data_IF_193613528361
#
_entry.id   IF_193613528361
#
_cell.length_a   1.000
_cell.length_b   1.000
_cell.length_c   1.000
_cell.angle_alpha   90.00
_cell.angle_beta   90.00
_cell.angle_gamma   90.00
#
_symmetry.space_group_name_H-M   'P 1'
#
loop_
_entity.id
_entity.type
_entity.pdbx_description
1 polymer ?
#
# COMPACT_ATOMS: atom_id res chain seq x y z
N UNK A 1 6.30 -9.19 17.98
CA UNK A 1 5.01 -9.43 16.64
C UNK A 1 3.70 -8.90 17.18
N UNK A 2 3.19 -7.14 17.00
CA UNK A 2 1.73 -6.46 17.01
C UNK A 2 0.72 -7.44 16.33
N UNK A 3 -0.39 -7.14 16.86
CA UNK A 3 -1.57 -7.36 16.13
C UNK A 3 -1.95 -6.61 15.20
N UNK A 4 -1.52 -5.52 15.36
CA UNK A 4 -1.21 -4.53 14.11
C UNK A 4 -0.68 -4.47 12.85
N UNK A 5 0.86 -5.24 13.06
CA UNK A 5 1.39 -5.61 11.88
C UNK A 5 0.73 -6.51 11.33
N UNK A 6 0.42 -7.51 12.00
CA UNK A 6 -0.68 -8.76 11.29
C UNK A 6 -1.45 -8.62 10.44
N UNK A 7 -2.46 -7.16 11.14
CA UNK A 7 -3.40 -7.23 10.60
C UNK A 7 -3.09 -6.06 9.34
N UNK A 8 -2.32 -5.21 9.25
CA UNK A 8 -1.89 -4.19 8.65
C UNK A 8 -1.08 -5.19 7.11
N UNK A 9 -0.28 -5.93 7.72
CA UNK A 9 0.38 -7.44 6.60
C UNK A 9 -0.41 -8.09 5.64
N UNK A 10 -1.17 -8.04 6.04
CA UNK A 10 -2.56 -9.50 5.47
C UNK A 10 -3.25 -8.66 4.84
N UNK A 11 -4.24 -7.75 5.02
CA UNK A 11 -4.86 -6.24 4.50
C UNK A 11 -4.11 -5.39 3.53
N UNK A 12 -3.12 -5.18 3.93
CA UNK A 12 -2.63 -4.70 2.17
C UNK A 12 -1.82 -5.39 1.58
N UNK A 13 -1.38 -7.00 1.92
CA UNK A 13 -1.40 -8.10 1.29
C UNK A 13 -2.28 -8.21 -0.29
N UNK A 14 -3.80 -8.56 0.32
CA UNK A 14 -4.92 -9.18 0.10
C UNK A 14 -5.54 -7.89 -1.02
N UNK A 15 -5.40 -7.03 -0.68
CA UNK A 15 -5.23 -5.59 -1.31
C UNK A 15 -4.96 -5.33 -2.71
N UNK A 16 -3.24 -5.14 -2.23
CA UNK A 16 -2.15 -5.19 -3.54
C UNK A 16 -2.21 -6.22 -4.93
N UNK A 17 -2.43 -7.57 -4.23
CA UNK A 17 -3.28 -8.75 -5.46
C UNK A 17 -4.00 -8.37 -5.97
N UNK A 18 -4.91 -7.94 -5.07
CA UNK A 18 -6.23 -7.60 -6.08
C UNK A 18 -6.29 -6.34 -6.73
N UNK A 19 -5.38 -5.64 -6.86
CA UNK A 19 -5.09 -4.46 -7.48
C UNK A 19 -4.24 -4.73 -8.52
N UNK A 20 -3.38 -5.51 -8.45
CA UNK A 20 -2.21 -5.92 -9.35
C UNK A 20 -3.37 -6.58 -10.43
N UNK A 21 -4.30 -7.27 -10.08
CA UNK A 21 -5.13 -8.25 -11.57
C UNK A 21 -5.49 -7.53 -12.30
N UNK A 22 -5.88 -8.06 -13.47
CA UNK A 22 -6.43 -7.64 -14.51
C UNK A 22 -7.96 -7.05 -14.82
N UNK A 23 -8.80 -7.16 -13.74
CA UNK A 23 -9.69 -7.05 -13.91
C UNK A 23 -10.11 -5.33 -12.97
N UNK A 24 -9.15 -5.33 -12.65
CA UNK A 24 -8.71 -3.27 -11.97
C UNK A 24 -8.38 -2.55 -13.35
N UNK A 25 -7.96 -3.48 -14.12
CA UNK A 25 -7.21 -2.55 -15.20
C UNK A 25 -7.61 -1.68 -16.02
N UNK A 26 -9.40 -2.57 -16.35
CA UNK A 26 -10.10 -1.82 -17.30
C UNK A 26 -10.79 -0.46 -16.16
N UNK A 27 -10.73 -0.71 -14.93
CA UNK A 27 -10.86 1.42 -14.55
C UNK A 27 -9.96 1.65 -14.27
N UNK A 28 -8.55 1.30 -14.20
CA UNK A 28 -7.77 2.90 -14.58
C UNK A 28 -7.27 3.02 -15.71
N UNK A 29 -7.50 2.44 -16.94
CA UNK A 29 -7.73 3.03 -18.11
C UNK A 29 -8.22 3.94 -18.33
N UNK A 30 -9.73 4.02 -17.51
CA UNK A 30 -10.88 5.54 -17.45
C UNK A 30 -9.85 6.58 -17.07
N UNK A 31 -8.59 6.63 -16.00
CA UNK A 31 -8.28 7.60 -15.23
C UNK A 31 -7.08 7.93 -15.99
N UNK A 32 -6.86 7.70 -17.42
CA UNK A 32 -5.50 7.95 -18.17
C UNK A 32 -4.58 7.97 -17.34
N UNK A 33 -4.17 7.14 -16.20
CA UNK A 33 -3.03 7.03 -15.47
C UNK A 33 -1.96 5.45 -16.41
N UNK A 34 -0.85 5.55 -16.91
CA UNK A 34 -0.14 4.62 -17.47
C UNK A 34 -0.16 3.55 -16.56
N UNK A 35 -0.19 2.18 -17.40
CA UNK A 35 -0.43 0.73 -16.34
C UNK A 35 0.57 0.61 -15.69
N UNK A 36 1.67 0.86 -15.77
CA UNK A 36 2.70 0.81 -15.25
C UNK A 36 3.07 1.20 -13.86
N UNK A 37 2.52 2.54 -13.35
CA UNK A 37 1.98 3.06 -12.33
C UNK A 37 1.45 2.17 -11.69
N UNK A 38 0.05 1.77 -12.20
CA UNK A 38 -0.77 0.62 -11.04
C UNK A 38 0.21 -0.48 -10.36
N UNK A 39 1.24 -1.18 -11.63
CA UNK A 39 1.81 -2.15 -11.38
C UNK A 39 3.03 -2.06 -10.43
N UNK A 40 3.69 -0.53 -10.37
CA UNK A 40 4.75 -0.29 -9.50
C UNK A 40 4.15 -0.20 -7.95
N UNK A 41 2.97 0.42 -7.66
CA UNK A 41 2.28 0.70 -6.58
C UNK A 41 2.08 -0.92 -6.21
N UNK A 42 1.37 -1.92 -6.78
CA UNK A 42 0.96 -2.51 -6.14
C UNK A 42 1.94 -3.74 -6.13
N UNK A 43 3.08 -3.91 -7.11
CA UNK A 43 4.60 -4.65 -6.30
C UNK A 43 4.74 -4.30 -4.79
N UNK A 44 5.29 -2.88 -5.21
CA UNK A 44 5.63 -1.65 -3.95
C UNK A 44 4.87 -2.24 -2.72
N UNK A 45 3.32 -2.68 -2.46
CA UNK A 45 2.49 -2.47 -2.02
C UNK A 45 2.53 -4.32 -0.98
N UNK A 46 3.22 -5.19 -2.32
CA UNK A 46 3.04 -6.76 -1.39
C UNK A 46 4.64 -6.91 -1.46
N UNK A 47 5.23 -6.02 -1.74
CA UNK A 47 6.76 -6.49 -1.26
C UNK A 47 6.50 -5.74 -0.14
N UNK A 48 6.41 -4.75 0.25
CA UNK A 48 6.49 -3.96 2.01
C UNK A 48 5.55 -4.84 2.82
N UNK A 49 4.50 -5.41 2.68
CA UNK A 49 3.85 -6.58 3.14
C UNK A 49 4.34 -7.55 3.61
N UNK A 50 4.72 -8.22 2.25
CA UNK A 50 6.06 -9.22 2.57
C UNK A 50 6.37 -9.15 4.28
N UNK A 51 7.60 -8.20 3.82
CA UNK A 51 9.17 -7.74 4.40
C UNK A 51 8.07 -7.28 5.88
N UNK A 52 7.17 -6.66 5.88
CA UNK A 52 6.58 -6.30 7.24
C UNK A 52 5.99 -7.40 7.83
N UNK A 53 5.53 -8.54 7.11
CA UNK A 53 5.34 -9.42 8.08
C UNK A 53 6.55 -10.76 8.13
N UNK A 54 7.44 -10.40 7.97
CA UNK A 54 9.30 -11.15 8.28
C UNK A 54 9.43 -10.36 9.76
N UNK A 55 9.63 -11.13 10.80
CA UNK A 55 10.69 -10.49 11.50
C UNK A 55 11.41 -9.45 11.35
N UNK A 56 12.61 -10.23 10.77
CA UNK A 56 13.82 -9.35 10.54
C UNK A 56 13.42 -8.49 9.85
N UNK A 57 12.69 -8.09 9.02
CA UNK A 57 12.66 -6.88 7.58
C UNK A 57 11.65 -5.94 8.62
N UNK A 58 10.33 -5.64 9.07
CA UNK A 58 9.20 -5.21 9.51
C UNK A 58 9.51 -4.20 9.87
N UNK A 59 10.33 -3.17 10.61
CA UNK A 59 11.04 -2.20 10.30
C UNK A 59 10.99 -1.73 8.60
N UNK A 60 11.69 -2.40 7.72
CA UNK A 60 12.08 -1.75 6.62
C UNK A 60 10.44 -1.73 5.81
N UNK A 61 9.75 -2.95 5.81
CA UNK A 61 8.49 -3.28 5.82
C UNK A 61 7.66 -1.86 5.47
N UNK A 62 7.82 -1.56 6.97
CA UNK A 62 6.80 -0.58 6.96
C UNK A 62 7.43 0.73 6.38
N UNK A 63 8.53 0.99 6.69
CA UNK A 63 9.17 2.55 5.43
C UNK A 63 8.72 2.30 3.99
N UNK A 64 8.75 1.12 3.37
CA UNK A 64 8.67 0.99 2.16
C UNK A 64 7.33 1.04 1.82
N UNK A 65 6.47 0.41 2.79
CA UNK A 65 4.59 0.90 2.20
C UNK A 65 4.59 2.15 3.14
N UNK A 66 4.75 3.05 3.81
CA UNK A 66 4.36 4.10 4.30
C UNK A 66 4.76 5.42 3.02
N UNK A 67 6.07 4.88 2.46
CA UNK A 67 6.44 5.52 1.14
C UNK A 67 4.88 5.15 0.24
N UNK A 68 4.85 4.40 -0.47
CA UNK A 68 4.07 3.55 -1.43
C UNK A 68 2.57 4.27 -0.83
N UNK A 69 2.15 4.11 -0.05
CA UNK A 69 1.11 4.64 0.77
C UNK A 69 0.95 6.35 0.04
N UNK A 70 1.99 7.00 0.55
CA UNK A 70 1.87 8.40 0.77
C UNK A 70 1.98 8.39 -1.05
N UNK A 71 2.97 8.38 -1.85
CA UNK A 71 2.67 8.19 -2.99
C UNK A 71 1.30 7.70 -3.73
N UNK A 72 0.64 7.01 -3.46
CA UNK A 72 -0.92 6.95 -4.13
C UNK A 72 -1.56 7.44 -3.66
N UNK A 73 -1.47 7.99 -1.95
CA UNK A 73 -2.29 9.19 -1.85
C UNK A 73 -2.15 10.77 -2.55
N UNK A 74 -1.14 11.19 -2.89
CA UNK A 74 -0.86 11.60 -3.62
C UNK A 74 -1.36 11.56 -5.28
N UNK A 75 -1.00 10.47 -5.44
CA UNK A 75 -2.22 10.09 -7.15
C UNK A 75 -2.96 10.43 -7.05
N UNK A 76 -3.88 9.89 -5.97
CA UNK A 76 -5.57 9.82 -5.68
C UNK A 76 -6.01 11.24 -5.80
N UNK A 77 -4.91 12.14 -4.78
CA UNK A 77 -5.42 13.17 -4.73
C UNK A 77 -5.27 14.49 -6.41
N UNK A 78 -4.47 13.77 -7.13
CA UNK A 78 -3.73 14.84 -8.38
C UNK A 78 -5.17 14.04 -9.24
N UNK A 79 -5.59 13.21 -9.17
CA UNK A 79 -6.49 12.74 -10.11
C UNK A 79 -8.40 12.82 -9.52
N UNK A 80 -8.51 13.18 -8.28
CA UNK A 80 -9.35 14.17 -7.86
C UNK A 80 -10.15 13.32 -7.12
N UNK A 81 -9.72 12.13 -6.89
CA UNK A 81 -9.85 10.66 -6.02
C UNK A 81 -9.46 11.26 -4.43
N UNK A 82 -10.39 11.95 -4.10
CA UNK A 82 -10.48 12.22 -2.24
C UNK A 82 -10.43 11.08 -1.41
N UNK A 83 -11.47 9.91 -1.81
CA UNK A 83 -11.71 8.61 -0.96
C UNK A 83 -10.60 8.24 -0.92
N UNK A 84 -9.60 8.59 0.09
CA UNK A 84 -8.21 8.30 0.95
C UNK A 84 -8.45 8.16 2.05
N UNK A 85 -9.46 8.00 2.36
CA UNK A 85 -9.11 7.67 4.18
C UNK A 85 -8.79 6.56 4.94
N UNK A 86 -9.02 5.16 3.66
CA UNK A 86 -8.19 3.43 4.59
C UNK A 86 -6.72 4.29 4.41
N UNK A 87 -6.10 4.10 2.89
CA UNK A 87 -4.94 4.80 3.18
C UNK A 87 -4.14 5.59 3.93
N UNK A 88 -4.92 6.71 4.38
CA UNK A 88 -4.33 7.60 5.79
C UNK A 88 -4.71 7.07 6.61
N UNK A 89 -5.42 5.79 7.60
CA UNK A 89 -4.88 5.17 8.05
C UNK A 89 -4.16 3.86 7.88
N UNK A 90 -3.77 3.01 6.98
CA UNK A 90 -3.08 2.16 6.63
C UNK A 90 -1.70 3.08 6.92
N UNK A 91 -1.40 4.40 6.05
CA UNK A 91 -0.01 4.63 6.72
C UNK A 91 0.24 5.27 7.79
N UNK A 92 -0.86 5.69 8.82
CA UNK A 92 -0.58 5.32 10.15
C UNK A 92 -0.13 4.07 10.78
N UNK A 93 -0.86 3.15 10.49
CA UNK A 93 -0.52 2.53 10.96
C UNK A 93 1.29 1.93 10.99
N UNK A 94 0.84 1.74 9.54
CA UNK A 94 2.64 1.91 8.95
C UNK A 94 3.93 2.90 9.88
N UNK A 95 3.15 3.47 10.03
CA UNK A 95 4.19 4.75 10.53
C UNK A 95 4.59 4.12 12.12
N UNK A 96 3.26 4.05 12.80
CA UNK A 96 3.41 3.26 14.32
C UNK A 96 4.50 2.52 14.16
N UNK A 97 4.61 1.38 13.60
CA UNK A 97 4.93 0.13 13.32
C UNK A 97 6.89 0.36 12.86
N UNK A 98 6.98 1.45 12.12
CA UNK A 98 8.04 1.84 11.35
C UNK A 98 9.14 2.91 13.00
N UNK A 99 8.18 3.40 13.57
CA UNK A 99 8.66 3.80 14.90
C UNK A 99 8.92 2.83 16.52
N UNK A 100 8.38 1.32 15.60
CA UNK A 100 8.72 0.61 17.27
C UNK A 100 7.69 0.85 18.05
N UNK A 101 6.36 0.63 17.97
CA UNK A 101 5.48 0.55 18.33
C UNK A 101 4.32 -0.08 17.83
#
# INVERSE_FOLDING_TARGET
MTVLQWALGIVILIEAVLFVLPSAAHSFASTHMPGFVRMILGFGEIIGSILLLIPQTTIRGAWLLLAVFVMTIMIHLLHGGYNVGDLVIYAAAAFAIALGK
#
